data_IF_589687715773
#
_entry.id   IF_589687715773
#
_cell.length_a   1.000
_cell.length_b   1.000
_cell.length_c   1.000
_cell.angle_alpha   90.00
_cell.angle_beta   90.00
_cell.angle_gamma   90.00
#
_symmetry.space_group_name_H-M   'P 1'
#
loop_
_entity.id
_entity.type
_entity.pdbx_description
1 polymer ?
#
# COMPACT_ATOMS: atom_id res chain seq x y z
N UNK A 1 -28.90 12.86 -15.58
CA UNK A 1 -28.45 11.15 -15.85
C UNK A 1 -27.32 10.58 -14.57
N UNK A 2 -27.17 9.51 -14.37
CA UNK A 2 -26.56 9.35 -13.22
C UNK A 2 -25.26 8.60 -14.12
N UNK A 3 -24.08 9.21 -14.01
CA UNK A 3 -22.75 8.52 -14.36
C UNK A 3 -22.58 7.11 -13.82
N UNK A 4 -22.93 6.25 -14.83
CA UNK A 4 -22.10 4.80 -14.15
C UNK A 4 -20.66 4.85 -14.22
N UNK A 5 -20.09 4.33 -13.23
CA UNK A 5 -18.69 4.09 -13.81
C UNK A 5 -18.43 2.47 -14.47
N UNK A 6 -17.96 2.42 -15.21
CA UNK A 6 -17.68 1.30 -16.30
C UNK A 6 -16.41 0.73 -15.47
N UNK A 7 -16.52 -0.88 -14.85
CA UNK A 7 -15.46 -1.80 -14.49
C UNK A 7 -14.34 -1.74 -15.56
N UNK A 8 -12.91 -1.75 -15.24
CA UNK A 8 -12.03 -1.73 -16.09
C UNK A 8 -10.91 -2.85 -15.29
N UNK A 9 -9.53 -3.29 -16.12
CA UNK A 9 -8.80 -4.04 -15.43
C UNK A 9 -7.26 -2.92 -15.22
N UNK A 10 -7.22 -3.27 -14.40
CA UNK A 10 -5.99 -2.98 -14.07
C UNK A 10 -4.63 -3.84 -14.03
N UNK A 11 -3.51 -3.60 -15.13
CA UNK A 11 -2.51 -4.21 -15.60
C UNK A 11 -1.39 -4.27 -14.44
N UNK A 12 -0.33 -5.38 -13.76
CA UNK A 12 0.06 -4.29 -12.80
C UNK A 12 1.53 -5.40 -13.75
N UNK A 13 2.60 -4.87 -14.28
CA UNK A 13 3.61 -5.17 -14.80
C UNK A 13 5.17 -5.00 -14.04
N UNK A 14 5.79 -5.82 -13.59
CA UNK A 14 7.27 -6.00 -12.64
C UNK A 14 8.27 -6.69 -13.72
N UNK A 15 8.83 -5.60 -14.39
CA UNK A 15 10.04 -6.14 -15.84
C UNK A 15 11.44 -6.13 -14.71
N UNK A 16 12.01 -7.01 -14.69
CA UNK A 16 13.57 -7.22 -14.10
C UNK A 16 14.02 -7.47 -15.68
N UNK A 17 15.41 -6.66 -15.88
CA UNK A 17 16.43 -6.30 -16.53
C UNK A 17 17.64 -6.53 -16.22
N UNK A 18 18.36 -8.14 -16.58
CA UNK A 18 19.79 -7.55 -15.89
C UNK A 18 20.49 -8.74 -16.95
N UNK A 19 21.57 -8.80 -17.80
CA UNK A 19 22.52 -9.30 -17.94
C UNK A 19 24.18 -9.67 -17.26
N UNK A 20 23.69 -10.67 -16.66
CA UNK A 20 25.15 -11.57 -15.48
C UNK A 20 25.83 -12.98 -16.22
N UNK A 21 26.74 -12.14 -16.61
CA UNK A 21 27.80 -13.05 -17.28
C UNK A 21 27.73 -13.41 -18.38
N UNK A 22 27.01 -12.23 -19.49
CA UNK A 22 26.36 -12.46 -21.16
C UNK A 22 25.40 -12.81 -21.13
N UNK A 23 24.42 -13.53 -19.59
CA UNK A 23 23.20 -14.30 -19.63
C UNK A 23 21.86 -13.26 -19.44
N UNK A 24 20.87 -13.61 -20.26
CA UNK A 24 19.98 -12.83 -19.77
C UNK A 24 19.30 -13.27 -18.25
N UNK A 25 19.07 -12.80 -16.94
CA UNK A 25 18.57 -13.45 -15.75
C UNK A 25 17.31 -12.45 -15.26
N UNK A 26 17.25 -11.48 -16.35
CA UNK A 26 16.25 -11.08 -15.99
C UNK A 26 14.65 -11.50 -15.98
N UNK A 27 13.09 -11.13 -16.33
CA UNK A 27 11.89 -11.91 -16.22
C UNK A 27 10.53 -10.78 -16.36
N UNK A 28 9.72 -11.37 -16.49
CA UNK A 28 8.39 -10.35 -16.76
C UNK A 28 7.79 -11.04 -15.84
N UNK A 29 6.86 -10.17 -14.96
CA UNK A 29 5.59 -10.45 -13.98
C UNK A 29 4.44 -10.12 -14.64
N UNK A 30 3.53 -10.32 -15.23
CA UNK A 30 2.26 -10.06 -15.00
C UNK A 30 0.94 -10.20 -14.47
N UNK A 31 0.11 -9.04 -13.49
CA UNK A 31 -0.77 -9.49 -12.74
C UNK A 31 -1.93 -8.78 -13.44
N UNK A 32 -3.41 -9.45 -13.82
CA UNK A 32 -4.56 -8.45 -14.40
C UNK A 32 -5.30 -8.64 -13.13
N UNK A 33 -5.94 -7.65 -12.57
CA UNK A 33 -6.94 -7.04 -11.15
C UNK A 33 -8.23 -6.92 -12.26
N UNK A 34 -9.39 -7.54 -12.42
CA UNK A 34 -10.61 -6.86 -12.87
C UNK A 34 -11.48 -6.27 -11.75
N UNK A 35 -12.50 -5.59 -12.73
CA UNK A 35 -13.46 -4.92 -11.81
C UNK A 35 -13.37 -3.41 -11.12
N UNK A 36 -12.22 -3.59 -11.58
CA UNK A 36 -11.73 -1.52 -10.61
C UNK A 36 -12.56 -0.66 -11.66
N UNK A 37 -13.29 0.08 -10.58
CA UNK A 37 -13.79 1.27 -10.60
C UNK A 37 -13.63 2.60 -9.79
N UNK A 38 -12.16 2.42 -8.70
CA UNK A 38 -12.20 3.18 -8.15
C UNK A 38 -10.33 3.20 -8.79
N UNK A 39 -10.44 4.46 -8.70
CA UNK A 39 -7.96 4.92 -8.48
C UNK A 39 -7.97 6.09 -7.88
N UNK A 40 -7.35 6.22 -6.90
CA UNK A 40 -6.94 6.93 -6.45
C UNK A 40 -5.16 7.05 -6.39
N UNK A 41 -4.99 8.26 -7.81
CA UNK A 41 -3.68 8.51 -7.49
C UNK A 41 -3.09 9.67 -6.84
N UNK A 42 -1.89 10.26 -5.85
CA UNK A 42 -1.94 11.20 -5.29
C UNK A 42 -0.49 11.50 -4.95
N UNK A 43 0.44 12.65 -4.87
CA UNK A 43 1.68 13.35 -4.75
C UNK A 43 1.24 13.50 -3.37
N UNK A 44 1.93 13.32 -2.24
CA UNK A 44 1.93 14.28 -1.06
C UNK A 44 3.41 14.31 -0.21
N UNK A 45 3.40 15.38 0.48
CA UNK A 45 4.65 15.69 0.69
C UNK A 45 4.16 15.28 2.70
N UNK A 46 5.53 14.97 2.90
CA UNK A 46 5.79 13.98 3.59
C UNK A 46 6.93 14.82 4.68
N UNK A 47 6.23 14.86 5.78
CA UNK A 47 7.28 15.30 7.37
C UNK A 47 8.12 14.39 7.61
N UNK A 48 8.77 14.85 8.84
CA UNK A 48 9.68 13.95 9.63
C UNK A 48 8.85 13.45 10.56
N UNK A 49 7.46 14.07 10.82
CA UNK A 49 6.86 13.62 11.99
C UNK A 49 5.98 12.56 11.22
N UNK A 50 6.14 11.10 12.28
CA UNK A 50 4.64 10.24 11.46
C UNK A 50 3.25 10.98 11.33
N UNK A 51 2.95 10.62 10.22
CA UNK A 51 1.39 11.24 9.78
C UNK A 51 0.55 10.22 9.38
N UNK A 52 -0.67 9.76 9.45
CA UNK A 52 -1.27 8.93 8.49
C UNK A 52 -1.17 9.34 7.15
N UNK A 53 -0.87 7.82 6.18
CA UNK A 53 -0.86 7.82 4.68
C UNK A 53 -2.35 7.58 3.93
N UNK A 54 -2.77 5.65 4.77
CA UNK A 54 -3.61 5.25 4.31
C UNK A 54 -4.44 5.51 5.00
N UNK A 55 -5.96 5.18 5.37
CA UNK A 55 -6.70 4.65 5.95
C UNK A 55 -7.68 3.87 5.60
N UNK A 56 -8.09 2.21 6.79
CA UNK A 56 -8.65 1.44 5.85
C UNK A 56 -10.29 1.12 6.77
N UNK A 57 -11.27 0.59 6.70
CA UNK A 57 -12.36 0.41 7.55
C UNK A 57 -13.83 0.61 7.04
N UNK A 58 -14.93 -0.51 7.61
CA UNK A 58 -15.93 -1.09 6.41
C UNK A 58 -17.05 0.57 6.85
N UNK A 59 -16.52 1.38 8.09
CA UNK A 59 -17.10 2.48 8.54
C UNK A 59 -16.57 4.12 9.04
N UNK A 60 -17.09 4.28 8.27
CA UNK A 60 -16.05 5.98 8.41
C UNK A 60 -16.10 6.49 10.30
N UNK A 61 -14.49 5.68 10.35
CA UNK A 61 -14.03 5.61 11.92
C UNK A 61 -13.78 6.81 12.62
N UNK A 62 -15.42 7.23 13.10
CA UNK A 62 -15.40 8.55 14.02
C UNK A 62 -14.12 8.61 14.95
N UNK A 63 -13.37 7.18 15.42
CA UNK A 63 -12.60 7.40 16.79
C UNK A 63 -11.07 7.91 15.95
N UNK A 64 -10.80 7.82 14.65
CA UNK A 64 -9.94 8.29 13.89
C UNK A 64 -9.96 9.57 14.01
N UNK A 65 -9.54 10.62 14.70
CA UNK A 65 -9.06 12.35 14.70
C UNK A 65 -7.66 11.81 13.44
N UNK A 66 -7.56 11.27 13.28
CA UNK A 66 -6.12 11.06 12.29
C UNK A 66 -6.90 11.23 10.68
N UNK A 67 -5.80 12.44 10.33
CA UNK A 67 -6.03 12.75 8.56
C UNK A 67 -5.36 11.83 7.92
N UNK A 68 -5.47 11.38 7.21
CA UNK A 68 -5.17 10.68 6.14
C UNK A 68 -4.91 10.87 4.69
N UNK A 69 -3.54 11.56 4.40
CA UNK A 69 -3.14 12.84 3.24
C UNK A 69 -3.58 11.59 1.84
N UNK A 70 -3.54 10.73 2.07
CA UNK A 70 -3.91 9.93 0.66
C UNK A 70 -5.29 9.41 0.84
N UNK A 71 -5.86 9.44 1.44
CA UNK A 71 -7.28 8.99 2.01
C UNK A 71 -7.46 7.68 2.87
N UNK A 72 -8.91 7.61 2.60
CA UNK A 72 -9.62 6.43 3.12
C UNK A 72 -10.38 5.61 2.40
N UNK A 73 -10.13 3.87 2.77
CA UNK A 73 -10.61 3.62 1.50
C UNK A 73 -11.69 2.24 2.75
N UNK A 74 -12.11 1.45 2.31
CA UNK A 74 -13.01 0.70 2.49
C UNK A 74 -12.35 -0.81 1.97
N UNK A 75 -12.35 -1.38 2.88
CA UNK A 75 -11.09 -2.53 3.40
C UNK A 75 -11.39 -3.55 2.57
N UNK A 76 -12.86 -4.04 2.26
CA UNK A 76 -13.35 -4.98 1.32
C UNK A 76 -13.18 -4.66 -0.13
N UNK A 77 -12.72 -3.82 -0.39
CA UNK A 77 -13.02 -2.88 -1.61
C UNK A 77 -11.33 -3.17 -2.51
N UNK A 78 -10.38 -2.50 -1.56
CA UNK A 78 -8.93 -2.69 -1.77
C UNK A 78 -8.31 -3.72 -3.10
N UNK A 79 -7.70 -3.15 -4.10
CA UNK A 79 -7.13 -4.28 -4.61
C UNK A 79 -6.19 -4.45 -4.61
N UNK A 80 -5.26 -3.00 -5.11
CA UNK A 80 -3.51 -2.75 -5.33
C UNK A 80 -3.62 -1.56 -4.55
N UNK A 81 -2.39 -1.70 -3.85
CA UNK A 81 -1.85 -0.13 -3.16
C UNK A 81 -0.47 -0.58 -3.67
N UNK A 82 0.27 0.95 -3.94
CA UNK A 82 2.01 1.20 -4.35
C UNK A 82 2.30 2.52 -3.55
N UNK A 83 2.70 2.22 -2.94
CA UNK A 83 3.68 3.71 -2.17
C UNK A 83 5.29 3.81 -2.74
N UNK A 84 5.70 4.76 -3.29
CA UNK A 84 6.36 5.26 -4.21
C UNK A 84 7.15 6.37 -3.53
N UNK A 85 8.31 6.12 -3.15
CA UNK A 85 8.98 7.51 -2.56
C UNK A 85 9.59 8.01 -4.03
N UNK A 86 9.25 9.58 -4.06
CA UNK A 86 9.94 10.32 -5.11
C UNK A 86 11.31 11.36 -5.32
N UNK A 87 11.38 11.44 -3.55
CA UNK A 87 12.70 12.45 -3.05
C UNK A 87 14.07 11.06 -3.98
N UNK A 88 14.98 12.04 -4.37
CA UNK A 88 16.15 11.58 -4.63
C UNK A 88 17.22 11.68 -3.78
N UNK A 89 17.17 11.47 -2.46
CA UNK A 89 17.98 11.73 -1.21
C UNK A 89 17.64 10.50 -0.06
N UNK A 90 16.64 10.93 0.19
CA UNK A 90 15.75 10.52 1.63
C UNK A 90 15.42 9.59 1.48
N UNK A 91 15.21 8.77 2.63
CA UNK A 91 13.85 7.39 2.64
C UNK A 91 13.05 7.69 3.55
N UNK A 92 11.46 7.08 3.12
CA UNK A 92 10.75 7.24 4.39
C UNK A 92 10.89 5.68 4.91
N UNK A 93 9.77 5.46 6.25
CA UNK A 93 9.50 4.96 6.64
C UNK A 93 8.24 4.42 6.45
N UNK A 94 7.66 3.66 6.10
CA UNK A 94 6.15 2.98 6.32
C UNK A 94 5.81 2.55 7.66
N UNK A 95 4.82 2.16 8.55
CA UNK A 95 4.60 1.63 9.61
C UNK A 95 2.99 1.34 9.06
N UNK A 96 2.72 -0.36 9.19
CA UNK A 96 1.12 -0.71 8.84
C UNK A 96 1.27 -1.32 10.66
N UNK A 97 -0.39 -0.85 10.20
CA UNK A 97 -0.95 -1.73 11.35
C UNK A 97 -2.43 -2.16 11.42
N UNK A 98 -2.68 -3.24 11.98
CA UNK A 98 -3.83 -3.91 11.88
C UNK A 98 -4.52 -3.52 12.97
N UNK A 99 -5.77 -4.15 13.03
CA UNK A 99 -6.82 -4.22 14.50
C UNK A 99 -6.44 -4.64 15.11
N UNK A 100 -5.52 -5.34 16.09
CA UNK A 100 -5.27 -5.72 16.73
C UNK A 100 -3.92 -5.04 17.43
N UNK A 101 -3.59 -3.60 16.75
CA UNK A 101 -2.58 -2.96 17.08
C UNK A 101 -1.43 -3.52 17.08
N UNK A 102 -1.02 -4.30 16.08
CA UNK A 102 0.00 -5.18 15.72
C UNK A 102 -0.02 -3.92 14.79
N UNK A 103 1.90 -3.45 14.82
CA UNK A 103 2.29 -3.03 13.79
C UNK A 103 3.47 -3.34 13.41
N UNK A 104 4.22 -3.07 12.29
CA UNK A 104 5.58 -3.85 11.61
C UNK A 104 5.93 -2.57 10.17
N UNK A 105 7.11 -1.70 10.82
CA UNK A 105 7.83 -0.57 9.61
C UNK A 105 8.75 -1.62 8.62
N UNK A 106 8.49 -0.70 7.58
CA UNK A 106 9.08 -1.08 6.41
C UNK A 106 10.01 0.15 5.51
N UNK A 107 11.18 0.18 5.69
CA UNK A 107 11.98 1.38 5.01
C UNK A 107 11.65 1.46 3.31
N UNK A 108 11.32 2.61 2.87
CA UNK A 108 11.85 2.87 1.26
C UNK A 108 12.77 3.61 0.71
N UNK A 109 13.48 3.57 0.57
CA UNK A 109 14.24 4.53 0.00
C UNK A 109 14.40 4.85 -1.27
N UNK A 110 14.64 6.15 -1.25
CA UNK A 110 14.82 6.95 -2.64
C UNK A 110 14.84 6.13 -4.18
N UNK A 111 13.48 6.62 -4.58
CA UNK A 111 13.01 5.78 -6.03
C UNK A 111 12.63 4.58 -6.34
N UNK A 112 12.35 3.95 -4.97
CA UNK A 112 11.96 2.84 -4.49
C UNK A 112 10.32 2.87 -4.37
N UNK A 113 9.61 1.77 -4.55
CA UNK A 113 8.71 1.30 -4.65
C UNK A 113 7.75 0.59 -3.84
N UNK A 114 6.77 0.47 -2.70
CA UNK A 114 6.15 -0.78 -1.63
C UNK A 114 5.00 -1.07 -2.16
N UNK A 115 4.74 -2.55 -2.50
CA UNK A 115 3.24 -2.96 -3.09
C UNK A 115 3.27 -3.92 -2.00
N UNK A 116 2.09 -3.30 -1.38
CA UNK A 116 1.42 -4.24 -0.55
C UNK A 116 0.25 -5.05 -1.60
N UNK A 117 0.74 -6.59 -0.93
CA UNK A 117 -0.01 -7.69 -1.76
C UNK A 117 -1.46 -7.97 -1.21
N UNK A 118 -2.54 -7.39 -1.43
CA UNK A 118 -3.63 -7.34 -1.17
C UNK A 118 -4.31 -8.84 -1.39
N UNK A 119 -5.83 -9.62 -1.09
CA UNK A 119 -6.67 -10.48 -0.81
C UNK A 119 -7.44 -9.90 -1.93
N UNK A 120 -7.34 -10.31 -3.38
CA UNK A 120 -7.69 -9.99 -4.63
C UNK A 120 -9.22 -10.13 -4.29
N UNK A 121 -9.82 -11.27 -3.27
CA UNK A 121 -11.00 -10.79 -3.07
C UNK A 121 -11.56 -10.60 -1.93
N UNK A 122 -11.06 -9.69 -0.81
CA UNK A 122 -10.75 -9.47 0.39
C UNK A 122 -10.55 -8.53 0.48
N UNK A 123 -9.99 -7.82 -0.51
CA UNK A 123 -9.10 -6.38 0.04
C UNK A 123 -8.22 -6.73 0.68
N UNK A 124 -8.02 -5.90 2.16
CA UNK A 124 -7.44 -5.59 3.17
C UNK A 124 -7.43 -6.23 4.35
N UNK A 125 -8.96 -6.75 4.27
CA UNK A 125 -9.13 -8.08 5.19
C UNK A 125 -7.90 -9.23 5.43
N UNK A 126 -7.94 -9.73 6.67
CA UNK A 126 -7.01 -10.68 7.06
C UNK A 126 -6.10 -11.03 5.92
N UNK A 127 -5.21 -10.21 6.51
CA UNK A 127 -3.50 -9.96 5.07
C UNK A 127 -2.52 -9.27 6.14
N UNK A 128 -2.88 -9.40 7.27
CA UNK A 128 -1.72 -9.07 8.53
C UNK A 128 -1.85 -9.32 9.12
N UNK A 129 -0.64 -9.82 10.34
CA UNK A 129 -0.46 -11.18 11.48
C UNK A 129 1.03 -10.69 11.94
N UNK A 130 0.90 -10.28 13.67
CA UNK A 130 2.39 -9.95 14.23
C UNK A 130 2.44 -11.75 14.23
N UNK A 131 4.12 -11.47 13.92
CA UNK A 131 4.63 -12.65 13.74
C UNK A 131 5.33 -12.52 15.82
N UNK A 132 5.01 -13.76 16.57
CA UNK A 132 5.87 -13.92 17.85
C UNK A 132 6.43 -15.15 17.87
N UNK A 133 7.58 -14.58 18.82
CA UNK A 133 8.17 -16.02 19.13
C UNK A 133 7.59 -16.93 18.80
N UNK A 134 6.65 -18.01 19.14
CA UNK A 134 5.90 -18.88 18.97
C UNK A 134 5.95 -19.43 17.25
N UNK A 135 5.92 -18.24 16.25
CA UNK A 135 5.31 -18.52 14.99
C UNK A 135 3.79 -17.89 14.02
N UNK A 136 3.81 -18.31 12.93
CA UNK A 136 2.89 -17.40 12.56
C UNK A 136 1.70 -18.45 12.18
N UNK A 137 0.65 -18.43 12.93
CA UNK A 137 -0.95 -19.23 12.73
C UNK A 137 -1.22 -18.57 10.98
N UNK A 138 -1.17 -19.78 10.33
CA UNK A 138 -1.59 -19.21 8.50
C UNK A 138 -3.17 -18.60 8.48
N UNK A 139 -3.65 -19.10 9.43
CA UNK A 139 -5.06 -18.78 9.24
C UNK A 139 -5.65 -17.71 10.50
N UNK A 140 -5.22 -16.53 11.29
CA UNK A 140 -4.82 -15.70 12.01
C UNK A 140 -3.94 -14.66 11.30
N UNK A 141 -4.63 -14.24 10.31
CA UNK A 141 -4.11 -12.54 9.81
C UNK A 141 -5.42 -11.86 10.41
N UNK A 142 -5.06 -10.65 10.83
CA UNK A 142 -6.17 -9.08 11.01
C UNK A 142 -6.17 -8.53 9.69
N UNK A 143 -6.90 -7.77 9.68
CA UNK A 143 -7.47 -6.79 8.80
C UNK A 143 -6.20 -5.44 9.18
N UNK A 144 -5.63 -5.15 8.03
CA UNK A 144 -4.95 -3.97 8.16
C UNK A 144 -5.68 -2.60 7.88
N UNK A 145 -5.15 -1.76 9.26
CA UNK A 145 -6.36 -0.71 9.47
C UNK A 145 -5.41 0.90 9.07
N UNK A 146 -4.51 0.49 9.29
CA UNK A 146 -4.05 2.08 8.53
C UNK A 146 -2.41 1.93 7.82
N UNK A 147 -1.84 2.54 7.42
CA UNK A 147 -0.06 2.72 6.88
C UNK A 147 -0.42 4.80 7.49
N UNK A 148 0.91 4.00 8.23
CA UNK A 148 1.63 6.02 8.14
C UNK A 148 3.10 5.97 7.61
N UNK A 149 2.93 7.02 7.92
CA UNK A 149 4.67 7.26 6.96
C UNK A 149 5.06 8.77 7.54
N UNK A 150 6.47 8.58 7.36
CA UNK A 150 7.62 9.62 7.57
C UNK A 150 8.86 9.43 7.06
N UNK A 151 9.36 10.64 7.19
CA UNK A 151 10.49 11.10 6.02
C UNK A 151 11.90 10.91 7.18
N UNK A 152 12.95 10.50 7.25
CA UNK A 152 14.22 10.51 7.95
C UNK A 152 14.89 11.73 8.31
N UNK A 153 15.12 12.90 7.14
CA UNK A 153 16.08 14.09 7.57
C UNK A 153 15.40 15.11 6.94
N UNK A 154 14.42 15.09 6.35
CA UNK A 154 13.65 16.04 5.36
C UNK A 154 12.50 15.48 4.72
N UNK A 155 11.09 16.51 4.46
CA UNK A 155 10.33 16.04 3.61
C UNK A 155 10.70 14.90 2.37
N UNK A 156 10.01 14.47 1.95
CA UNK A 156 9.66 13.87 0.75
C UNK A 156 8.74 13.79 -0.08
N UNK A 157 8.22 14.18 -1.38
CA UNK A 157 7.13 13.72 -2.07
C UNK A 157 6.80 12.31 -2.20
N UNK A 158 5.81 11.54 -1.91
CA UNK A 158 5.81 10.52 -2.18
C UNK A 158 4.30 10.07 -2.85
N UNK A 159 4.45 9.58 -4.01
CA UNK A 159 3.61 8.76 -5.01
C UNK A 159 2.73 8.01 -4.24
N UNK A 160 1.48 7.87 -4.04
CA UNK A 160 0.22 6.91 -3.27
C UNK A 160 -0.62 6.97 -4.35
N UNK A 161 -0.73 5.34 -5.11
CA UNK A 161 -1.51 4.54 -6.01
C UNK A 161 -2.47 3.42 -5.25
N UNK A 162 -3.91 3.86 -5.24
CA UNK A 162 -4.55 2.72 -4.93
C UNK A 162 -5.79 2.25 -5.67
N UNK A 163 -5.68 1.28 -6.01
CA UNK A 163 -7.50 0.72 -7.19
C UNK A 163 -7.82 -0.16 -5.96
N UNK A 164 -9.53 0.11 -6.36
CA UNK A 164 -10.48 -0.29 -5.56
C UNK A 164 -11.63 -0.33 -6.93
N UNK A 165 -12.12 -2.03 -6.11
CA UNK A 165 -14.18 -2.20 -6.75
C UNK A 165 -15.20 -1.49 -6.59
#
# INVERSE_FOLDING_TARGET
MASTVSAANLKVKIIEEVILNGKDQGGTTELTIGSITNVVKRIVNIGTDEIGLLGFGTAYNTELSKTYLAGQFDEDTVRYIRITNLDDTNHIALILKNENNDEFGVKVDKGCSFIYGVDLDGGVVDTMVSADAAGITPDSFGDLVDITCAANTAACDVEVFVAST
#
